data_IF_437621897530
#
_entry.id   IF_437621897530
#
_cell.length_a   1.000
_cell.length_b   1.000
_cell.length_c   1.000
_cell.angle_alpha   90.00
_cell.angle_beta   90.00
_cell.angle_gamma   90.00
#
_symmetry.space_group_name_H-M   'P 1'
#
loop_
_entity.id
_entity.type
_entity.pdbx_description
1 polymer ?
#
# COMPACT_ATOMS: atom_id res chain seq x y z
N UNK A 1 12.06 -10.49 24.71
CA UNK A 1 11.18 -10.33 24.07
C UNK A 1 11.25 -8.92 23.28
N UNK A 2 11.20 -9.12 21.80
CA UNK A 2 11.58 -7.73 21.16
C UNK A 2 10.18 -7.13 21.30
N UNK A 3 10.21 -5.76 21.59
CA UNK A 3 9.57 -4.29 21.78
C UNK A 3 8.62 -4.46 20.75
N UNK A 4 7.40 -5.02 20.30
CA UNK A 4 7.02 -4.78 19.04
C UNK A 4 6.46 -3.07 19.37
N UNK A 5 6.70 -2.26 18.42
CA UNK A 5 5.50 -0.85 18.41
C UNK A 5 4.12 -1.17 18.58
N UNK A 6 3.96 -0.12 19.45
CA UNK A 6 2.57 -0.65 19.76
C UNK A 6 2.00 0.53 19.04
N UNK A 7 1.36 0.08 17.97
CA UNK A 7 0.79 1.15 16.49
C UNK A 7 -0.81 1.41 17.09
N UNK A 8 -1.69 0.97 17.79
CA UNK A 8 -2.84 1.16 18.24
C UNK A 8 -3.01 2.31 18.87
N UNK A 9 -1.44 2.90 19.47
CA UNK A 9 -1.50 4.31 20.24
C UNK A 9 -0.79 5.21 19.62
N UNK A 10 -0.43 5.06 17.82
CA UNK A 10 0.01 6.37 17.22
C UNK A 10 -1.71 6.43 16.16
N UNK A 11 -1.63 7.56 16.02
CA UNK A 11 -2.35 8.45 14.88
C UNK A 11 -2.03 7.83 13.83
N UNK A 12 -3.32 7.76 13.04
CA UNK A 12 -3.59 7.41 11.28
C UNK A 12 -2.01 7.74 10.63
N UNK A 13 -2.41 9.05 10.52
CA UNK A 13 -0.81 9.79 9.56
C UNK A 13 0.11 9.69 10.27
N UNK A 14 0.83 9.89 11.75
CA UNK A 14 1.90 9.17 12.29
C UNK A 14 2.51 7.36 11.67
N UNK A 15 1.81 6.79 12.07
CA UNK A 15 1.56 5.17 11.67
C UNK A 15 1.89 5.71 9.81
N UNK A 16 1.36 5.87 8.99
CA UNK A 16 1.72 6.37 7.57
C UNK A 16 2.87 6.45 7.69
N UNK A 17 2.85 7.97 7.98
CA UNK A 17 4.49 8.19 7.64
C UNK A 17 5.71 7.68 8.10
N UNK A 18 5.68 6.73 9.48
CA UNK A 18 6.70 6.13 9.71
C UNK A 18 6.75 5.05 8.77
N UNK A 19 6.40 4.50 8.74
CA UNK A 19 5.56 2.98 7.33
C UNK A 19 6.72 3.61 6.05
N UNK A 20 6.03 5.04 5.55
CA UNK A 20 6.37 5.70 4.53
C UNK A 20 8.09 6.01 4.65
N UNK A 21 8.53 6.73 5.85
CA UNK A 21 9.72 6.87 5.86
C UNK A 21 11.01 5.31 5.73
N UNK A 22 9.97 4.68 5.75
CA UNK A 22 10.88 2.99 6.28
C UNK A 22 11.03 2.50 4.69
N UNK A 23 9.86 2.38 3.86
CA UNK A 23 10.00 1.86 2.97
C UNK A 23 10.73 2.69 1.61
N UNK A 24 10.72 3.89 2.38
CA UNK A 24 11.61 5.04 1.24
C UNK A 24 12.82 4.61 1.75
N UNK A 25 13.27 4.27 2.63
CA UNK A 25 15.02 3.77 3.41
C UNK A 25 14.99 2.80 2.68
N UNK A 26 13.98 1.49 2.36
CA UNK A 26 14.60 0.32 1.91
C UNK A 26 14.29 0.36 0.21
N UNK A 27 13.74 1.64 -0.11
CA UNK A 27 13.61 1.97 -1.58
C UNK A 27 14.48 3.52 -1.98
N UNK A 28 15.51 3.11 -1.85
CA UNK A 28 15.98 4.85 -2.02
C UNK A 28 15.46 5.61 -3.06
N UNK A 29 15.30 4.82 -4.07
CA UNK A 29 14.83 5.70 -5.29
C UNK A 29 13.19 6.15 -5.73
N UNK A 30 12.08 5.44 -4.10
CA UNK A 30 10.79 5.72 -4.04
C UNK A 30 10.78 7.22 -3.37
N UNK A 31 9.62 7.57 -3.96
CA UNK A 31 9.12 8.76 -3.48
C UNK A 31 7.92 8.38 -3.05
N UNK A 32 7.86 9.45 -1.34
CA UNK A 32 6.88 9.57 -0.55
C UNK A 32 5.66 10.60 -1.25
N UNK A 33 4.20 10.41 -1.75
CA UNK A 33 3.57 11.74 -2.69
C UNK A 33 2.68 12.05 -1.35
N UNK A 34 3.03 13.02 -0.91
CA UNK A 34 1.85 13.90 0.13
C UNK A 34 1.22 15.00 -1.36
N UNK A 35 0.07 14.58 -1.37
CA UNK A 35 -0.43 15.24 -2.13
C UNK A 35 -1.86 16.93 -1.76
N UNK A 36 -2.14 18.30 -2.30
CA UNK A 36 -2.30 19.44 -1.67
C UNK A 36 -4.07 18.86 -1.32
N UNK A 37 -4.51 17.56 -1.96
CA UNK A 37 -6.23 17.25 -1.61
C UNK A 37 -6.06 15.55 -2.02
N UNK A 38 -5.80 14.60 -1.07
CA UNK A 38 -6.06 13.10 -1.16
C UNK A 38 -5.12 12.50 -2.08
N UNK A 39 -4.56 11.53 -1.71
CA UNK A 39 -3.72 10.48 -2.42
C UNK A 39 -3.48 9.83 -4.03
N UNK A 40 -5.40 10.15 -4.37
CA UNK A 40 -5.65 9.69 -5.51
C UNK A 40 -4.75 7.72 -5.24
N UNK A 41 -4.81 7.50 -4.27
CA UNK A 41 -4.52 6.25 -3.66
C UNK A 41 -3.01 5.49 -4.12
N UNK A 42 -2.04 6.90 -3.88
CA UNK A 42 -0.97 6.84 -3.85
C UNK A 42 -0.02 7.23 -3.06
N UNK A 43 0.42 6.77 -2.13
CA UNK A 43 1.19 6.51 -0.65
C UNK A 43 2.84 7.13 -1.14
N UNK A 44 3.09 6.37 -1.75
CA UNK A 44 4.69 6.10 -2.26
C UNK A 44 4.76 5.57 -3.57
N UNK A 45 5.31 6.03 -4.31
CA UNK A 45 6.16 6.00 -5.84
C UNK A 45 7.49 5.21 -5.89
N UNK A 46 7.64 3.99 -6.31
CA UNK A 46 9.00 3.68 -7.34
C UNK A 46 9.21 3.44 -8.00
N UNK A 47 9.45 3.78 -9.24
CA UNK A 47 9.59 4.54 -10.75
C UNK A 47 10.55 3.27 -11.53
N UNK A 48 10.05 2.60 -12.04
CA UNK A 48 10.87 1.60 -12.99
C UNK A 48 11.71 0.43 -11.87
N UNK A 49 10.93 0.17 -10.60
CA UNK A 49 11.50 -0.58 -9.76
C UNK A 49 11.15 -1.98 -9.67
N UNK A 50 9.66 -2.39 -10.71
CA UNK A 50 9.27 -3.53 -11.24
C UNK A 50 9.49 -4.48 -12.34
N UNK A 51 8.94 -5.23 -12.24
CA UNK A 51 9.25 -5.83 -13.62
C UNK A 51 9.58 -5.66 -15.15
N UNK A 52 10.41 -5.54 -15.61
CA UNK A 52 10.42 -4.86 -17.12
C UNK A 52 10.79 -3.28 -17.34
N UNK A 53 11.40 -2.97 -15.79
CA UNK A 53 10.70 -1.08 -16.01
C UNK A 53 9.47 -0.71 -15.48
N UNK A 54 8.50 -1.57 -14.97
CA UNK A 54 7.28 -1.43 -14.47
C UNK A 54 7.48 -0.39 -13.36
N UNK A 55 6.56 0.99 -13.20
CA UNK A 55 6.42 1.47 -11.98
C UNK A 55 5.89 0.55 -10.71
N UNK A 56 5.85 0.98 -9.57
CA UNK A 56 5.52 0.43 -8.36
C UNK A 56 5.02 1.53 -7.75
N UNK A 57 3.36 1.42 -6.71
CA UNK A 57 2.86 1.54 -5.67
C UNK A 57 2.87 1.00 -4.57
N UNK A 58 2.87 2.08 -3.25
CA UNK A 58 2.87 0.92 -2.02
C UNK A 58 1.83 1.86 -1.35
N UNK A 59 1.01 1.40 -1.16
CA UNK A 59 -0.88 1.82 -0.45
C UNK A 59 -0.20 1.43 1.13
N UNK A 60 0.06 2.81 1.86
CA UNK A 60 0.01 2.13 3.56
C UNK A 60 -1.35 2.52 3.78
N UNK A 61 -1.59 1.26 5.27
CA UNK A 61 -2.73 1.60 5.80
C UNK A 61 -2.09 1.25 6.82
N UNK A 62 -2.58 2.11 8.50
CA UNK A 62 -2.51 1.93 9.67
C UNK A 62 -3.34 0.28 10.13
N UNK A 63 -3.51 -0.47 9.27
CA UNK A 63 -4.61 -1.51 9.90
C UNK A 63 -3.99 -2.63 10.76
N UNK A 64 -4.05 -2.59 11.94
CA UNK A 64 -2.99 -3.42 13.10
C UNK A 64 -4.35 -4.74 13.44
N UNK A 65 -5.25 -5.12 12.21
CA UNK A 65 -6.12 -6.63 13.19
C UNK A 65 -6.64 -6.51 12.03
N UNK A 66 -7.48 -7.98 11.62
CA UNK A 66 -8.38 -8.14 10.59
C UNK A 66 -9.11 -7.40 9.91
N UNK A 67 -9.08 -6.55 8.46
CA UNK A 67 -9.64 -6.50 8.20
C UNK A 67 -11.46 -5.94 8.35
N UNK A 68 -11.86 -5.48 8.65
CA UNK A 68 -13.53 -4.98 8.57
C UNK A 68 -13.93 -4.61 7.21
N UNK A 69 -15.47 -4.92 6.45
CA UNK A 69 -15.77 -4.24 5.65
C UNK A 69 -15.42 -3.30 5.10
N UNK A 70 -15.37 -2.41 6.03
CA UNK A 70 -14.73 -0.69 5.52
C UNK A 70 -13.79 -0.49 5.46
N UNK A 71 -12.89 -1.18 6.01
CA UNK A 71 -11.19 -1.04 5.61
C UNK A 71 -10.82 -1.66 4.52
N UNK A 72 -11.33 -3.01 3.88
CA UNK A 72 -11.44 -3.24 2.60
C UNK A 72 -11.29 -2.49 1.54
N UNK A 73 -12.97 -2.03 2.02
CA UNK A 73 -13.45 -0.89 0.88
C UNK A 73 -12.60 0.79 0.56
N UNK A 74 -12.16 1.00 2.01
CA UNK A 74 -11.18 1.54 1.88
C UNK A 74 -9.51 1.38 1.04
N UNK A 75 -9.70 0.14 0.81
CA UNK A 75 -7.96 -0.70 -0.07
C UNK A 75 -8.57 -0.40 -1.24
N UNK A 76 -9.60 -0.75 -1.86
CA UNK A 76 -10.70 -0.83 -2.84
C UNK A 76 -10.82 0.17 -3.24
N UNK A 77 -11.06 1.29 -3.05
CA UNK A 77 -11.34 2.63 -3.40
C UNK A 77 -9.95 3.59 -3.70
N UNK A 78 -9.04 2.74 -2.79
CA UNK A 78 -7.51 2.95 -3.19
C UNK A 78 -6.97 2.84 -4.47
N UNK A 79 -7.11 1.28 -4.94
CA UNK A 79 -6.58 0.99 -5.93
C UNK A 79 -7.22 1.08 -6.96
N UNK A 80 -8.84 2.05 -6.52
CA UNK A 80 -9.74 2.16 -7.99
C UNK A 80 -9.06 3.47 -8.37
N UNK A 81 -8.93 4.03 -7.55
CA UNK A 81 -8.21 5.63 -7.52
C UNK A 81 -7.03 5.56 -8.37
N UNK A 82 -5.95 4.49 -8.11
CA UNK A 82 -4.73 4.79 -8.78
C UNK A 82 -4.98 4.30 -10.22
N UNK A 83 -6.41 3.31 -10.55
CA UNK A 83 -6.23 3.30 -12.01
C UNK A 83 -7.04 4.18 -12.72
N UNK A 84 -8.20 4.89 -12.02
CA UNK A 84 -8.86 5.67 -12.51
C UNK A 84 -8.99 7.19 -12.68
N UNK A 85 -7.47 7.71 -11.69
CA UNK A 85 -7.37 9.68 -11.53
C UNK A 85 -6.26 9.57 -12.63
N UNK A 86 -6.55 10.63 -13.56
CA UNK A 86 -5.80 11.22 -14.64
C UNK A 86 -4.37 11.20 -14.55
N UNK A 87 -4.08 11.83 -13.29
CA UNK A 87 -2.84 12.09 -12.56
C UNK A 87 -2.02 10.60 -12.93
N UNK A 88 -2.18 10.02 -12.80
CA UNK A 88 -1.67 8.69 -12.61
C UNK A 88 -1.65 7.48 -14.02
N UNK A 89 -2.35 8.73 -15.21
CA UNK A 89 -2.48 8.08 -16.47
C UNK A 89 -1.56 6.83 -16.95
N UNK A 90 0.01 7.87 -17.17
CA UNK A 90 1.12 7.77 -17.58
C UNK A 90 1.66 6.33 -16.71
N UNK A 91 1.42 5.81 -15.55
CA UNK A 91 2.13 5.15 -14.60
C UNK A 91 1.56 3.40 -15.30
N UNK A 92 2.60 2.49 -15.91
CA UNK A 92 2.66 1.33 -15.90
C UNK A 92 2.93 0.60 -14.38
N UNK A 93 1.77 0.37 -13.70
CA UNK A 93 1.99 -0.02 -12.37
C UNK A 93 1.34 -1.61 -12.50
N UNK A 94 2.67 -2.68 -12.70
CA UNK A 94 2.44 -4.08 -12.27
C UNK A 94 1.95 -4.62 -11.18
N UNK A 95 3.21 -4.31 -10.26
CA UNK A 95 2.93 -4.59 -9.07
C UNK A 95 2.38 -3.38 -7.84
N UNK A 96 1.91 -3.84 -6.93
CA UNK A 96 0.52 -2.64 -6.31
C UNK A 96 1.04 -3.59 -4.88
N UNK A 97 1.96 -2.58 -4.12
CA UNK A 97 2.00 -3.33 -2.50
C UNK A 97 0.65 -2.74 -1.65
N UNK A 98 0.36 -3.42 -0.51
CA UNK A 98 -0.66 -2.95 0.08
C UNK A 98 0.13 -3.26 1.75
N UNK A 99 0.65 -2.23 2.16
CA UNK A 99 1.58 -2.09 3.57
C UNK A 99 0.90 -2.20 5.40
N UNK A 100 0.86 -2.96 5.65
CA UNK A 100 0.14 -2.84 7.29
C UNK A 100 0.44 -3.04 8.19
N UNK A 101 0.66 -2.82 9.22
CA UNK A 101 1.18 -3.39 10.17
C UNK A 101 0.62 -4.89 11.13
N UNK A 102 0.14 -5.31 10.02
CA UNK A 102 -0.34 -6.80 10.60
C UNK A 102 -0.34 -7.53 9.14
N UNK A 103 -0.07 -9.08 9.78
CA UNK A 103 0.13 -10.12 8.46
C UNK A 103 -0.94 -10.66 7.67
N UNK A 104 -1.54 -10.88 7.12
CA UNK A 104 -2.85 -11.80 6.12
C UNK A 104 -3.02 -12.56 7.15
N UNK A 105 -4.07 -13.45 7.24
CA UNK A 105 -4.90 -14.38 7.25
C UNK A 105 -5.10 -15.06 5.60
N UNK A 106 -4.88 -16.14 5.08
CA UNK A 106 -4.89 -16.91 4.01
C UNK A 106 -5.99 -16.28 3.08
N UNK A 107 -7.46 -16.04 3.32
CA UNK A 107 -8.92 -15.65 3.24
C UNK A 107 -8.31 -13.92 2.87
N UNK A 108 -7.57 -13.42 4.08
CA UNK A 108 -7.17 -11.91 3.12
C UNK A 108 -6.66 -11.52 2.49
N UNK A 109 -5.49 -12.54 1.77
CA UNK A 109 -4.65 -12.26 1.01
C UNK A 109 -5.07 -13.16 -0.35
N UNK A 110 -6.12 -14.32 -0.16
CA UNK A 110 -6.61 -14.18 -1.38
C UNK A 110 -7.35 -13.33 -2.02
N UNK A 111 -8.60 -12.39 -0.69
CA UNK A 111 -9.13 -11.47 -1.24
C UNK A 111 -8.38 -9.99 -1.77
N UNK A 112 -7.29 -10.38 -1.60
CA UNK A 112 -6.52 -9.06 -2.06
C UNK A 112 -5.59 -9.35 -3.16
N UNK A 113 -5.51 -10.77 -3.99
CA UNK A 113 -4.65 -11.09 -5.09
C UNK A 113 -6.31 -10.69 -6.16
N UNK A 114 -7.53 -11.80 -5.47
CA UNK A 114 -8.41 -11.50 -6.18
C UNK A 114 -8.95 -9.61 -7.18
N UNK A 115 -8.82 -8.56 -5.56
CA UNK A 115 -8.79 -7.33 -6.43
C UNK A 115 -7.38 -7.09 -7.02
N UNK A 116 -6.78 -7.74 -6.95
CA UNK A 116 -5.55 -7.23 -7.68
C UNK A 116 -6.06 -7.62 -9.34
N UNK A 117 -6.40 -8.85 -9.72
CA UNK A 117 -6.47 -9.24 -11.03
C UNK A 117 -8.03 -8.47 -11.37
N UNK A 118 -8.26 -8.24 -10.79
CA UNK A 118 -9.91 -7.11 -11.41
C UNK A 118 -9.39 -6.06 -12.01
N UNK A 119 -8.46 -5.49 -10.86
CA UNK A 119 -7.44 -3.81 -11.61
C UNK A 119 -6.37 -4.46 -12.75
N UNK A 120 -6.15 -5.82 -12.65
CA UNK A 120 -4.71 -5.88 -13.55
C UNK A 120 -3.39 -5.53 -13.05
N UNK A 121 -3.74 -5.74 -11.83
CA UNK A 121 -2.14 -5.50 -11.20
C UNK A 121 -1.81 -7.08 -9.92
N UNK A 122 -0.81 -6.69 -10.10
CA UNK A 122 -0.30 -8.23 -8.83
C UNK A 122 -0.21 -7.31 -7.60
N UNK A 123 -1.33 -7.30 -6.67
CA UNK A 123 -1.66 -7.05 -5.68
C UNK A 123 -0.44 -7.99 -4.66
N UNK A 124 0.40 -7.49 -3.88
CA UNK A 124 0.44 -8.13 -2.64
C UNK A 124 0.95 -7.32 -0.99
N UNK A 125 0.66 -7.95 -0.46
CA UNK A 125 0.26 -7.52 1.33
C UNK A 125 1.60 -8.12 1.67
N UNK A 126 2.39 -6.77 2.50
CA UNK A 126 2.92 -6.24 3.15
C UNK A 126 3.17 -6.03 4.49
N UNK A 127 3.14 -7.03 5.48
CA UNK A 127 2.51 -7.00 6.74
C UNK A 127 3.57 -7.00 7.58
N UNK A 128 3.82 -7.63 9.03
CA UNK A 128 5.02 -7.52 9.81
C UNK A 128 6.29 -8.16 9.66
N UNK A 129 6.36 -9.73 9.28
CA UNK A 129 7.14 -10.72 8.40
C UNK A 129 7.16 -11.12 7.50
N UNK A 130 8.63 -10.98 6.88
CA UNK A 130 8.92 -11.20 5.46
C UNK A 130 8.73 -12.73 5.34
#
# INVERSE_FOLDING_TARGET
MANRVEWTRLEGNDVEAVVAMLVNRERVDSVRITPSKGDGGVDILDRGAGPDGSDVVYQVKRFTEPLSTKQKNDVEDSLERLKSDPRWESLTVVNWYLVTPWDPTPEADAWLQELGAEHGVTAIWRGLVR
#
